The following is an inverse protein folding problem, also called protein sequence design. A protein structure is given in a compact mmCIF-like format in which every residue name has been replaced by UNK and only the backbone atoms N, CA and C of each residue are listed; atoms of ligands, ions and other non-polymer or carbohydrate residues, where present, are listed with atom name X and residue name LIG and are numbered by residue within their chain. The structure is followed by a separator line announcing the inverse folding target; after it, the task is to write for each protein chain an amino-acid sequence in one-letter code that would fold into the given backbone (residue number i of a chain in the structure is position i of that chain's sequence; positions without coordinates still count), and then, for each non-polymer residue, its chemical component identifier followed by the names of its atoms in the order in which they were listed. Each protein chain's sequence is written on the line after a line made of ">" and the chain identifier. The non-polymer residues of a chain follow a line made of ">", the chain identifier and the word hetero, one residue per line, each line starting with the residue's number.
data_IF_497128578751
#
_entry.id   IF_497128578751
#
_cell.length_a   1.000
_cell.length_b   1.000
_cell.length_c   1.000
_cell.angle_alpha   90.00
_cell.angle_beta   90.00
_cell.angle_gamma   90.00
#
_symmetry.space_group_name_H-M   'P 1'
#
loop_
_entity.id
_entity.type
_entity.pdbx_description
1 polymer ?
#
# COMPACT_ATOMS: atom_id res chain seq x y z
N UNK A 1 -50.55 -19.79 -51.50
CA UNK A 1 -50.59 -19.70 -50.13
C UNK A 1 -49.18 -19.80 -49.53
N UNK A 2 -48.52 -19.26 -49.34
CA UNK A 2 -48.02 -17.68 -49.79
C UNK A 2 -46.53 -17.26 -49.26
N UNK A 3 -45.26 -17.43 -50.63
CA UNK A 3 -44.12 -16.70 -50.04
C UNK A 3 -44.06 -15.75 -49.22
N UNK A 4 -43.73 -14.84 -47.93
CA UNK A 4 -43.42 -14.07 -47.49
C UNK A 4 -42.22 -13.76 -47.00
N UNK A 5 -40.86 -12.32 -47.68
CA UNK A 5 -39.49 -12.80 -46.99
C UNK A 5 -39.89 -11.24 -47.05
N UNK A 6 -39.09 -10.69 -45.40
CA UNK A 6 -38.59 -9.53 -45.02
C UNK A 6 -37.81 -9.38 -44.20
N UNK A 7 -36.31 -9.32 -44.45
CA UNK A 7 -35.47 -8.19 -44.41
C UNK A 7 -35.31 -7.47 -43.07
N UNK A 8 -34.13 -7.20 -42.59
CA UNK A 8 -33.04 -6.44 -41.73
C UNK A 8 -33.67 -5.62 -41.09
N UNK A 9 -33.12 -5.01 -39.96
CA UNK A 9 -31.87 -3.79 -39.85
C UNK A 9 -31.35 -3.35 -38.45
N UNK A 10 -30.20 -3.70 -38.84
CA UNK A 10 -29.28 -2.95 -37.01
C UNK A 10 -29.62 -1.89 -36.24
N UNK A 11 -29.42 -1.85 -34.95
CA UNK A 11 -29.48 -0.47 -34.54
C UNK A 11 -28.38 0.02 -35.09
N UNK A 12 -28.29 1.68 -35.30
CA UNK A 12 -28.00 2.66 -35.16
C UNK A 12 -26.76 3.21 -34.08
N UNK A 13 -25.81 3.93 -33.89
CA UNK A 13 -25.09 4.11 -33.33
C UNK A 13 -25.28 5.31 -32.19
N UNK A 14 -24.76 4.93 -30.81
CA UNK A 14 -24.78 6.38 -30.23
C UNK A 14 -23.83 7.06 -29.72
N UNK A 15 -24.19 8.20 -30.28
CA UNK A 15 -23.26 9.75 -29.95
C UNK A 15 -23.02 9.92 -28.47
N UNK A 16 -21.71 11.06 -28.40
CA UNK A 16 -21.66 11.16 -27.11
C UNK A 16 -22.33 12.62 -27.18
N UNK A 17 -23.18 12.79 -25.74
CA UNK A 17 -23.89 14.09 -25.65
C UNK A 17 -22.95 14.89 -25.12
N UNK A 18 -22.67 16.07 -25.75
CA UNK A 18 -22.10 17.09 -25.64
C UNK A 18 -22.03 18.34 -24.14
N UNK A 19 -21.91 18.16 -23.49
CA UNK A 19 -21.93 18.87 -22.14
C UNK A 19 -21.66 19.97 -22.59
N UNK A 20 -22.07 20.87 -22.77
CA UNK A 20 -22.07 22.55 -22.89
C UNK A 20 -21.36 23.12 -21.39
N UNK A 21 -20.16 23.79 -21.71
CA UNK A 21 -19.45 24.62 -20.99
C UNK A 21 -19.68 26.06 -20.33
N UNK A 22 -20.12 26.40 -19.90
CA UNK A 22 -20.48 28.01 -19.84
C UNK A 22 -19.83 28.69 -19.31
N UNK A 23 -18.75 30.13 -19.38
CA UNK A 23 -17.81 30.91 -19.35
C UNK A 23 -18.41 31.52 -17.95
N UNK A 24 -17.42 31.14 -17.22
CA UNK A 24 -17.73 32.41 -15.87
C UNK A 24 -17.20 33.65 -16.07
N UNK A 25 -17.94 34.60 -15.76
CA UNK A 25 -17.31 36.13 -16.33
C UNK A 25 -16.89 36.84 -15.17
N UNK A 26 -15.68 37.36 -15.04
CA UNK A 26 -14.94 38.53 -14.34
C UNK A 26 -15.55 39.56 -13.84
N UNK A 27 -15.65 39.20 -11.93
CA UNK A 27 -15.23 40.06 -10.92
C UNK A 27 -14.27 40.38 -9.72
N UNK A 28 -13.46 41.29 -9.67
CA UNK A 28 -12.78 41.74 -8.96
C UNK A 28 -12.51 43.18 -9.02
N UNK A 29 -12.53 44.27 -7.76
CA UNK A 29 -11.85 43.23 -6.49
C UNK A 29 -12.69 44.18 -5.43
N UNK A 30 -12.48 44.30 -4.01
CA UNK A 30 -11.64 44.53 -3.21
C UNK A 30 -12.64 45.06 -1.14
N UNK A 31 -12.35 45.60 -0.41
CA UNK A 31 -10.40 44.91 0.47
C UNK A 31 -11.29 44.73 1.94
N UNK A 32 -9.87 44.06 2.65
CA UNK A 32 -9.15 43.60 3.85
C UNK A 32 -10.13 42.68 5.16
N UNK A 33 -9.34 42.58 6.08
CA UNK A 33 -9.65 41.79 7.15
C UNK A 33 -9.92 40.94 7.82
N UNK A 34 -8.94 39.58 7.50
CA UNK A 34 -8.57 38.84 8.57
C UNK A 34 -7.99 37.94 8.42
N UNK A 35 -6.09 38.30 8.13
CA UNK A 35 -5.21 37.18 8.25
C UNK A 35 -4.55 37.01 9.33
N UNK A 36 -4.97 36.15 9.90
CA UNK A 36 -4.29 35.78 11.35
C UNK A 36 -2.74 35.52 11.73
N UNK A 37 -2.47 36.73 11.80
CA UNK A 37 -0.68 36.59 11.77
C UNK A 37 -0.49 35.21 12.70
N UNK A 38 0.76 34.32 11.66
CA UNK A 38 1.51 33.93 12.32
C UNK A 38 2.21 34.15 12.94
N UNK A 39 1.84 33.48 14.89
CA UNK A 39 2.44 34.20 15.93
C UNK A 39 3.94 33.37 15.20
N UNK A 40 5.20 33.98 15.75
CA UNK A 40 6.43 33.68 15.61
C UNK A 40 6.63 32.57 16.73
N UNK A 41 7.08 31.36 15.46
CA UNK A 41 7.20 30.31 16.16
C UNK A 41 8.21 30.56 17.05
N UNK A 42 8.28 30.17 19.09
CA UNK A 42 9.05 30.38 19.46
C UNK A 42 10.50 29.74 19.11
N UNK A 43 11.18 30.48 19.08
CA UNK A 43 12.94 30.15 18.58
C UNK A 43 13.20 28.60 18.81
N UNK A 44 13.51 27.73 17.77
CA UNK A 44 13.73 26.36 18.34
C UNK A 44 15.08 26.70 18.40
N UNK A 45 15.24 26.06 20.00
CA UNK A 45 16.36 26.07 21.12
C UNK A 45 17.50 25.18 20.49
N UNK A 46 18.38 25.59 19.88
CA UNK A 46 19.39 24.72 19.14
C UNK A 46 18.98 23.23 20.09
N UNK A 47 18.94 22.30 19.09
CA UNK A 47 19.07 20.59 19.27
C UNK A 47 20.53 20.57 19.42
N UNK A 48 20.91 20.75 20.57
CA UNK A 48 22.25 20.77 21.02
C UNK A 48 21.96 18.30 21.18
N UNK A 49 22.60 17.73 19.91
CA UNK A 49 22.89 16.42 19.95
C UNK A 49 23.32 15.81 21.39
N UNK A 50 21.86 15.14 21.77
CA UNK A 50 22.26 14.23 23.21
C UNK A 50 23.58 13.50 22.44
N UNK A 51 24.68 13.31 23.88
CA UNK A 51 25.38 12.13 23.63
C UNK A 51 24.61 10.86 23.21
N UNK A 52 25.21 10.01 22.13
CA UNK A 52 25.02 8.82 21.64
C UNK A 52 24.33 7.85 22.81
N UNK A 53 23.41 7.24 23.06
CA UNK A 53 23.39 6.87 24.91
C UNK A 53 24.06 5.24 23.99
N UNK A 54 24.77 4.75 25.48
CA UNK A 54 25.02 3.67 24.57
C UNK A 54 24.44 2.44 23.94
N UNK A 55 24.16 1.90 23.00
CA UNK A 55 23.86 1.04 22.28
C UNK A 55 23.46 -0.40 23.15
N UNK A 56 22.17 -0.74 23.56
CA UNK A 56 22.34 -1.72 24.39
C UNK A 56 22.78 -3.22 23.80
N UNK A 57 23.42 -3.91 24.43
CA UNK A 57 23.88 -5.11 23.80
C UNK A 57 23.28 -6.04 22.83
N UNK A 58 23.48 -6.67 21.95
CA UNK A 58 22.78 -7.14 21.02
C UNK A 58 22.27 -8.51 21.44
N UNK A 59 20.81 -9.12 21.83
CA UNK A 59 20.38 -10.18 22.14
C UNK A 59 21.16 -11.36 21.32
N UNK A 60 21.14 -12.39 21.80
CA UNK A 60 21.50 -13.62 21.09
C UNK A 60 20.54 -14.04 19.89
N UNK A 61 19.05 -13.84 19.95
CA UNK A 61 18.00 -13.99 18.87
C UNK A 61 18.51 -12.94 17.64
N UNK A 62 19.31 -11.75 18.05
CA UNK A 62 19.10 -10.66 16.93
C UNK A 62 20.74 -11.18 16.34
N UNK A 63 21.57 -11.72 17.17
CA UNK A 63 22.83 -11.94 16.63
C UNK A 63 22.84 -13.32 15.74
N UNK A 64 22.42 -14.22 16.14
CA UNK A 64 21.74 -15.72 15.17
C UNK A 64 21.16 -14.81 13.99
N UNK A 65 20.28 -14.27 14.10
CA UNK A 65 18.98 -13.82 13.24
C UNK A 65 20.00 -12.69 11.97
N UNK A 66 20.72 -12.29 12.28
CA UNK A 66 21.99 -11.43 11.32
C UNK A 66 22.96 -12.43 10.56
N UNK A 67 23.44 -13.21 11.50
CA UNK A 67 24.71 -14.31 10.96
C UNK A 67 23.73 -15.47 9.74
N UNK A 68 22.96 -15.37 10.05
CA UNK A 68 21.72 -16.36 9.01
C UNK A 68 21.42 -15.43 7.86
N UNK A 69 22.39 -13.93 7.93
CA UNK A 69 21.88 -12.97 7.30
C UNK A 69 20.24 -12.26 6.66
N UNK A 70 19.27 -12.48 8.31
CA UNK A 70 17.99 -11.91 8.51
C UNK A 70 18.50 -10.58 8.72
N UNK A 71 17.05 -10.23 8.62
CA UNK A 71 16.82 -9.02 9.22
C UNK A 71 16.09 -9.21 10.65
N UNK A 72 16.54 -8.57 11.79
CA UNK A 72 16.24 -8.19 13.14
C UNK A 72 14.89 -7.22 12.86
N UNK A 73 13.64 -7.34 13.48
CA UNK A 73 12.49 -6.65 12.64
C UNK A 73 11.91 -6.52 14.28
N UNK A 74 10.85 -5.86 14.31
CA UNK A 74 9.19 -5.34 15.30
C UNK A 74 8.15 -6.02 14.41
N UNK A 75 7.67 -7.03 15.32
CA UNK A 75 6.43 -7.63 15.09
C UNK A 75 5.15 -6.60 15.99
N UNK A 76 4.60 -5.99 15.14
CA UNK A 76 3.16 -4.91 15.63
C UNK A 76 3.53 -3.98 16.91
N UNK A 77 2.62 -4.31 17.64
CA UNK A 77 2.45 -2.86 18.87
C UNK A 77 3.13 -3.83 20.06
N UNK A 78 3.53 -5.10 20.40
CA UNK A 78 3.60 -5.74 21.48
C UNK A 78 5.49 -5.30 21.40
N UNK A 79 6.09 -5.23 20.16
CA UNK A 79 7.38 -4.85 20.42
C UNK A 79 8.26 -6.07 20.47
N UNK A 80 7.94 -7.42 20.20
CA UNK A 80 8.32 -8.45 20.07
C UNK A 80 9.53 -8.49 18.58
N UNK A 81 10.49 -8.84 18.99
CA UNK A 81 11.42 -8.89 18.04
C UNK A 81 11.27 -10.47 17.38
N UNK A 82 11.75 -10.40 15.53
CA UNK A 82 12.15 -11.41 15.10
C UNK A 82 12.68 -11.27 13.91
N UNK A 83 13.10 -12.59 13.65
CA UNK A 83 13.96 -12.70 12.85
C UNK A 83 13.28 -12.54 11.04
N UNK A 84 13.57 -12.01 10.06
CA UNK A 84 12.73 -12.21 8.69
C UNK A 84 13.51 -12.81 7.71
N UNK A 85 13.29 -12.96 7.24
CA UNK A 85 14.13 -14.01 5.82
C UNK A 85 13.50 -13.28 4.68
N UNK A 86 14.29 -12.33 3.61
CA UNK A 86 14.32 -12.22 2.29
C UNK A 86 13.64 -13.32 1.43
N UNK A 87 12.62 -13.45 0.96
CA UNK A 87 11.93 -14.06 -0.15
C UNK A 87 12.92 -14.30 -1.50
N UNK A 88 13.10 -15.39 -2.29
CA UNK A 88 13.80 -15.13 -3.47
C UNK A 88 12.84 -14.74 -4.67
N UNK A 89 11.55 -14.31 -4.29
CA UNK A 89 10.76 -14.34 -5.51
C UNK A 89 9.31 -12.88 -4.68
N UNK A 90 10.07 -12.42 -4.30
CA UNK A 90 9.51 -11.43 -3.58
C UNK A 90 9.13 -10.14 -4.67
N UNK A 91 8.18 -9.32 -5.05
CA UNK A 91 7.15 -8.83 -6.14
C UNK A 91 6.90 -9.83 -7.54
N UNK A 92 7.67 -10.81 -7.64
CA UNK A 92 6.76 -11.65 -8.63
C UNK A 92 5.67 -11.89 -8.57
N UNK A 93 4.26 -12.02 -9.76
CA UNK A 93 3.23 -12.42 -9.80
C UNK A 93 2.88 -13.71 -9.27
N UNK A 94 1.76 -13.75 -8.91
CA UNK A 94 1.24 -15.18 -8.11
C UNK A 94 -0.35 -15.38 -8.51
N UNK A 95 -0.81 -16.47 -8.48
CA UNK A 95 -2.26 -16.64 -8.25
C UNK A 95 -2.63 -17.15 -6.95
N UNK A 96 -1.74 -17.89 -6.09
CA UNK A 96 -2.29 -18.58 -5.29
C UNK A 96 -0.40 -19.17 -4.14
N UNK A 97 -0.85 -19.43 -2.80
CA UNK A 97 -0.11 -19.50 -2.11
C UNK A 97 1.16 -19.83 -2.70
N UNK A 98 0.87 -21.37 -3.24
CA UNK A 98 2.00 -22.31 -3.31
C UNK A 98 2.93 -22.02 -4.46
N UNK A 99 2.23 -21.16 -5.43
CA UNK A 99 3.56 -20.03 -5.96
C UNK A 99 4.86 -19.47 -5.07
N UNK A 100 4.59 -19.24 -4.49
CA UNK A 100 5.50 -18.19 -3.62
C UNK A 100 6.33 -19.07 -2.50
N UNK A 101 7.73 -18.89 -2.26
CA UNK A 101 8.26 -18.98 -1.29
C UNK A 101 7.94 -18.73 0.17
N UNK A 102 7.26 -17.40 0.24
CA UNK A 102 6.51 -16.82 1.26
C UNK A 102 4.80 -16.68 0.78
N UNK A 103 4.30 -16.19 1.24
CA UNK A 103 2.52 -15.54 0.81
C UNK A 103 2.42 -14.74 -0.52
N UNK A 104 1.34 -15.24 -0.84
CA UNK A 104 1.15 -14.28 -2.38
C UNK A 104 -0.19 -13.11 -1.71
N UNK A 105 0.06 -11.77 -1.74
CA UNK A 105 -0.87 -11.17 -1.23
C UNK A 105 -1.95 -10.78 -2.14
N UNK A 106 -2.91 -10.97 -1.54
CA UNK A 106 -4.24 -10.57 -2.66
C UNK A 106 -4.30 -9.47 -3.18
N UNK A 107 -4.12 -8.41 -2.42
CA UNK A 107 -4.49 -6.85 -3.13
C UNK A 107 -3.52 -6.52 -4.10
N UNK A 108 -2.28 -7.00 -4.04
CA UNK A 108 -1.51 -6.79 -5.60
C UNK A 108 -0.88 -8.17 -6.17
N UNK A 109 -1.74 -9.13 -6.14
CA UNK A 109 -1.29 -10.50 -6.70
C UNK A 109 0.50 -10.63 -6.97
N UNK A 110 1.13 -10.33 -5.90
CA UNK A 110 2.59 -10.18 -6.17
C UNK A 110 3.12 -11.12 -4.38
N UNK A 111 3.85 -12.05 -4.63
CA UNK A 111 4.96 -13.09 -3.73
C UNK A 111 5.47 -11.47 -2.61
N UNK A 112 5.25 -12.26 -1.48
CA UNK A 112 5.56 -11.56 -0.26
C UNK A 112 7.26 -11.18 -0.12
N UNK A 113 7.68 -10.02 0.08
CA UNK A 113 9.64 -9.62 0.16
C UNK A 113 10.10 -10.02 1.44
N UNK A 114 9.09 -10.72 2.46
CA UNK A 114 10.15 -11.41 3.49
C UNK A 114 9.08 -12.20 4.12
N UNK A 115 9.90 -13.70 4.98
CA UNK A 115 8.72 -14.32 5.75
C UNK A 115 9.37 -14.63 7.26
N UNK A 116 8.62 -14.62 8.05
CA UNK A 116 7.52 -14.51 8.28
C UNK A 116 6.73 -13.32 7.89
N UNK A 117 5.37 -13.17 7.22
CA UNK A 117 4.82 -11.91 7.56
C UNK A 117 3.68 -11.55 8.44
N UNK A 118 4.60 -11.12 9.22
CA UNK A 118 3.79 -10.45 10.42
C UNK A 118 2.54 -9.20 10.38
N UNK A 119 2.05 -9.45 11.23
CA UNK A 119 0.80 -8.54 10.58
C UNK A 119 0.00 -8.98 10.25
N UNK A 120 -1.42 -8.27 9.87
CA UNK A 120 -2.66 -8.96 9.53
C UNK A 120 -2.76 -8.76 7.56
N UNK A 121 -2.34 -9.72 6.77
CA UNK A 121 -2.62 -9.58 5.83
C UNK A 121 -3.20 -10.23 4.86
N UNK A 122 -3.90 -9.72 4.07
CA UNK A 122 -5.20 -10.41 2.87
C UNK A 122 -4.21 -11.49 1.57
N UNK A 123 -4.31 -12.34 1.75
CA UNK A 123 -3.63 -13.22 0.97
C UNK A 123 -4.63 -14.14 0.32
N UNK A 124 -3.49 -14.74 -0.85
CA UNK A 124 -4.46 -15.74 -1.81
C UNK A 124 -4.03 -17.19 -1.31
N UNK A 125 -4.86 -18.12 -0.47
CA UNK A 125 -4.17 -19.72 -0.19
C UNK A 125 -3.80 -20.39 -1.42
N UNK A 126 -4.19 -21.89 -1.32
CA UNK A 126 -3.45 -22.71 -1.68
C UNK A 126 -4.26 -23.25 -2.84
N UNK A 127 -5.62 -22.58 -2.69
CA UNK A 127 -6.82 -23.01 -3.64
C UNK A 127 -7.16 -21.73 -4.35
N UNK A 128 -6.12 -20.57 -3.99
CA UNK A 128 -6.38 -19.07 -5.03
C UNK A 128 -7.77 -18.16 -3.97
N UNK A 129 -8.43 -19.00 -3.36
CA UNK A 129 -9.19 -17.99 -2.02
C UNK A 129 -8.72 -16.99 -1.19
N UNK A 130 -9.13 -15.74 -0.91
CA UNK A 130 -8.65 -14.98 -0.18
C UNK A 130 -8.73 -15.32 0.87
N UNK A 131 -8.15 -14.86 1.85
CA UNK A 131 -8.13 -14.55 3.50
C UNK A 131 -7.43 -13.63 3.95
N UNK A 132 -7.64 -12.93 5.24
CA UNK A 132 -7.08 -12.46 5.84
C UNK A 132 -6.50 -13.48 7.06
N UNK A 133 -4.94 -13.14 6.94
CA UNK A 133 -4.05 -14.05 7.33
C UNK A 133 -3.35 -13.15 8.85
N UNK A 134 -3.59 -13.24 9.87
CA UNK A 134 -2.86 -12.77 10.92
C UNK A 134 -1.97 -13.71 11.81
N UNK A 135 -0.72 -12.93 11.95
CA UNK A 135 0.63 -13.91 13.01
C UNK A 135 1.16 -12.58 13.58
N UNK A 136 1.63 -13.00 15.01
CA UNK A 136 1.89 -11.94 15.79
C UNK A 136 3.20 -12.24 16.41
#
# INVERSE_FOLDING_TARGET
>A
VLLLACQGTAPAGLAPDAIAVTPLDTAAPAPDADTPHPKPKPAVLADTPAPPEPEAPKSAGQMLCEKSKGQWLSAGDTGANYCASLTRDGGKQCHKKSDCQGQCLARSGTCSPITPLYGCNDILEKDGGEVTMCID
#
